data_IF_154624085473
#
_entry.id   IF_154624085473
#
_cell.length_a   1.000
_cell.length_b   1.000
_cell.length_c   1.000
_cell.angle_alpha   90.00
_cell.angle_beta   90.00
_cell.angle_gamma   90.00
#
_symmetry.space_group_name_H-M   'P 1'
#
loop_
_entity.id
_entity.type
_entity.pdbx_description
1 polymer ?
#
# COMPACT_ATOMS: atom_id res chain seq x y z
N UNK A 1 -34.68 13.34 6.66
CA UNK A 1 -33.86 12.82 5.33
C UNK A 1 -33.25 11.66 6.32
N UNK A 2 -33.70 10.51 5.48
CA UNK A 2 -33.13 9.49 6.31
C UNK A 2 -32.16 8.61 5.00
N UNK A 3 -30.97 8.96 5.58
CA UNK A 3 -30.14 8.36 4.89
C UNK A 3 -30.15 6.37 4.89
N UNK A 4 -29.96 5.63 4.04
CA UNK A 4 -30.09 4.02 4.25
C UNK A 4 -29.06 3.96 3.48
N UNK A 5 -27.82 3.29 4.19
CA UNK A 5 -26.44 2.61 4.01
C UNK A 5 -26.67 1.55 3.48
N UNK A 6 -26.64 0.88 2.21
CA UNK A 6 -26.00 0.07 1.63
C UNK A 6 -24.62 -0.73 1.58
N UNK A 7 -24.35 -1.95 1.99
CA UNK A 7 -23.06 -2.37 2.70
C UNK A 7 -23.07 -3.96 1.54
N UNK A 8 -22.28 -3.73 0.46
CA UNK A 8 -22.14 -5.09 -0.52
C UNK A 8 -20.68 -5.25 -0.14
N UNK A 9 -20.62 -6.46 0.26
CA UNK A 9 -19.31 -7.28 0.42
C UNK A 9 -19.17 -8.12 -1.07
N UNK A 10 -18.04 -8.34 -1.51
CA UNK A 10 -17.84 -8.81 -2.45
C UNK A 10 -17.80 -10.68 -2.29
N UNK A 11 -18.12 -11.58 -3.10
CA UNK A 11 -17.68 -13.18 -2.75
C UNK A 11 -16.27 -12.85 -2.77
N UNK A 12 -15.79 -12.77 -3.72
CA UNK A 12 -14.83 -13.21 -4.01
C UNK A 12 -13.21 -12.71 -3.37
N UNK A 13 -12.31 -13.26 -3.07
CA UNK A 13 -11.10 -12.51 -2.69
C UNK A 13 -10.26 -11.94 -3.61
N UNK A 14 -10.12 -10.75 -3.95
CA UNK A 14 -9.51 -10.22 -5.18
C UNK A 14 -8.51 -9.03 -4.54
N UNK A 15 -7.25 -9.11 -4.75
CA UNK A 15 -6.01 -8.39 -3.92
C UNK A 15 -6.51 -7.16 -4.99
N UNK A 16 -6.93 -6.67 -6.23
CA UNK A 16 -6.85 -5.42 -6.91
C UNK A 16 -8.43 -5.26 -6.74
N UNK A 17 -9.03 -4.21 -6.12
CA UNK A 17 -10.37 -3.67 -6.07
C UNK A 17 -11.08 -2.99 -7.19
N UNK A 18 -9.91 -2.90 -8.15
CA UNK A 18 -9.59 -1.54 -9.65
C UNK A 18 -9.33 -2.74 -10.71
N UNK A 19 -9.63 -1.86 -11.87
CA UNK A 19 -9.28 -2.35 -13.13
C UNK A 19 -8.13 -1.77 -14.05
N UNK A 20 -7.28 -0.66 -13.18
CA UNK A 20 -6.30 -0.42 -14.20
C UNK A 20 -5.42 -1.54 -13.92
N UNK A 21 -4.28 -1.33 -14.78
CA UNK A 21 -3.23 -2.44 -14.80
C UNK A 21 -1.52 -1.60 -13.80
N UNK A 22 -1.65 -2.78 -13.05
CA UNK A 22 -0.85 -3.15 -11.65
C UNK A 22 0.69 -3.13 -12.25
N UNK A 23 1.39 -1.53 -12.54
CA UNK A 23 2.79 -1.78 -13.26
C UNK A 23 3.56 -2.24 -11.70
N UNK A 24 4.79 -2.29 -11.86
CA UNK A 24 5.94 -2.54 -10.86
C UNK A 24 7.26 -1.70 -11.16
N UNK A 25 8.06 -1.98 -10.10
CA UNK A 25 9.48 -0.93 -10.11
C UNK A 25 10.24 -1.83 -9.43
N UNK A 26 11.56 -1.36 -9.44
CA UNK A 26 12.49 -1.92 -8.57
C UNK A 26 13.38 -0.72 -8.08
N UNK A 27 13.99 -0.96 -7.30
CA UNK A 27 14.51 0.34 -5.81
C UNK A 27 15.27 -0.08 -4.76
N UNK A 28 16.47 0.49 -3.99
CA UNK A 28 17.27 0.33 -3.61
C UNK A 28 16.08 -0.17 -1.94
N UNK A 29 16.40 -1.41 -1.32
CA UNK A 29 15.86 -1.75 -0.06
C UNK A 29 16.71 -0.95 0.94
N UNK A 30 16.21 -0.54 2.22
CA UNK A 30 16.88 -0.28 3.54
C UNK A 30 16.29 -1.22 4.71
N UNK A 31 15.49 -2.25 4.30
CA UNK A 31 14.90 -3.54 5.15
C UNK A 31 15.63 -4.20 5.64
N UNK A 32 15.52 -4.61 6.89
CA UNK A 32 16.25 -5.50 7.68
C UNK A 32 15.92 -6.43 8.22
N UNK A 33 14.28 -6.18 8.45
CA UNK A 33 13.73 -8.18 8.93
C UNK A 33 12.58 -8.02 7.89
N UNK A 34 12.55 -9.21 8.28
CA UNK A 34 11.51 -10.00 6.68
C UNK A 34 9.69 -9.34 7.42
N UNK A 35 9.80 -9.13 5.59
CA UNK A 35 8.61 -8.10 5.19
C UNK A 35 7.83 -8.76 5.00
N UNK A 36 6.51 -9.20 5.08
CA UNK A 36 5.26 -9.70 4.07
C UNK A 36 5.31 -8.55 3.06
N UNK A 37 4.80 -9.60 1.29
CA UNK A 37 4.39 -9.06 0.40
C UNK A 37 2.89 -7.98 0.88
N UNK A 38 2.46 -7.23 -0.07
CA UNK A 38 1.48 -6.28 -0.21
C UNK A 38 1.73 -5.37 0.92
N UNK A 39 2.66 -5.14 1.85
CA UNK A 39 3.22 -4.14 2.63
C UNK A 39 3.68 -2.75 2.00
N UNK A 40 2.77 -1.50 2.45
CA UNK A 40 3.00 -0.23 2.12
C UNK A 40 4.67 0.21 1.97
N UNK A 41 5.01 0.79 1.29
CA UNK A 41 6.48 1.14 1.72
C UNK A 41 6.72 2.72 1.45
N UNK A 42 7.51 3.45 1.88
CA UNK A 42 8.10 4.53 1.79
C UNK A 42 9.43 5.08 1.74
N UNK A 43 9.74 6.11 1.08
CA UNK A 43 11.53 6.66 1.51
C UNK A 43 11.77 7.09 2.34
N UNK A 44 13.20 6.16 3.01
CA UNK A 44 13.57 6.37 4.64
C UNK A 44 14.10 8.45 3.96
N UNK A 45 14.04 9.66 4.83
CA UNK A 45 14.21 10.79 4.55
C UNK A 45 15.92 11.16 4.10
N UNK A 46 16.84 9.78 5.18
CA UNK A 46 18.12 10.15 5.39
C UNK A 46 18.45 9.77 4.00
N UNK A 47 18.31 8.52 3.70
CA UNK A 47 18.85 7.22 2.88
C UNK A 47 18.28 7.46 1.45
N UNK A 48 17.10 8.03 1.03
CA UNK A 48 16.17 7.67 -0.03
C UNK A 48 16.12 6.36 -0.26
N UNK A 49 16.33 5.22 0.91
CA UNK A 49 16.06 3.81 0.30
C UNK A 49 14.51 3.20 0.63
N UNK A 50 14.05 2.53 0.07
CA UNK A 50 12.92 1.97 0.11
C UNK A 50 12.68 1.38 1.63
N UNK A 51 11.35 1.14 2.81
CA UNK A 51 11.52 1.26 3.88
C UNK A 51 9.68 0.85 3.97
N UNK A 52 9.53 -0.38 4.86
CA UNK A 52 8.39 -0.18 5.52
C UNK A 52 7.56 1.08 5.86
N UNK A 53 6.40 1.42 5.10
CA UNK A 53 5.29 2.58 6.02
C UNK A 53 5.28 2.77 6.95
N UNK A 54 5.74 3.61 7.67
CA UNK A 54 5.30 4.00 9.51
C UNK A 54 3.84 4.46 9.74
N UNK A 55 3.18 4.79 8.80
CA UNK A 55 1.33 4.66 9.19
C UNK A 55 1.19 6.46 9.41
N UNK A 56 2.14 7.46 9.93
CA UNK A 56 2.40 8.77 10.45
C UNK A 56 1.40 9.81 9.40
N UNK A 57 1.82 9.86 8.38
CA UNK A 57 1.72 10.87 7.21
C UNK A 57 0.66 10.49 6.24
N UNK A 58 -0.43 10.63 5.73
CA UNK A 58 -1.07 10.84 4.33
C UNK A 58 0.22 11.16 3.16
N UNK A 59 0.08 10.48 2.16
CA UNK A 59 0.70 10.67 1.18
C UNK A 59 2.09 10.14 0.93
N UNK A 60 2.85 9.50 2.29
CA UNK A 60 4.61 9.39 2.19
C UNK A 60 4.29 7.66 1.76
N UNK A 61 3.36 6.85 1.89
CA UNK A 61 3.58 5.86 0.87
C UNK A 61 3.59 5.69 -1.02
N UNK A 62 4.64 5.18 -0.94
CA UNK A 62 5.05 5.67 -2.69
C UNK A 62 4.75 4.52 -3.38
N UNK A 63 5.14 2.83 -2.48
CA UNK A 63 4.47 1.58 -3.50
C UNK A 63 3.87 0.81 -2.44
N UNK A 64 3.73 -0.20 -2.94
CA UNK A 64 3.27 -1.72 -2.39
C UNK A 64 3.54 -2.69 -3.00
#
# INVERSE_FOLDING_TARGET
>A
MSFTTTIEKRADNRIFAGNDPAHTATGVSGITAATPMLTPLMLDDTTGKLVAWDGQKAGTAVGV
#
